data_IF_236027549622
#
_entry.id   IF_236027549622
#
_cell.length_a   1.000
_cell.length_b   1.000
_cell.length_c   1.000
_cell.angle_alpha   90.00
_cell.angle_beta   90.00
_cell.angle_gamma   90.00
#
_symmetry.space_group_name_H-M   'P 1'
#
loop_
_entity.id
_entity.type
_entity.pdbx_description
1 polymer ?
#
# COMPACT_ATOMS: atom_id res chain seq x y z
N UNK A 1 13.02 -26.27 6.69
CA UNK A 1 11.91 -26.31 5.97
C UNK A 1 12.30 -26.93 4.56
N UNK A 2 11.20 -27.96 4.79
CA UNK A 2 11.24 -28.40 3.42
C UNK A 2 11.34 -27.95 1.73
N UNK A 3 11.36 -28.75 1.24
CA UNK A 3 11.18 -28.06 -0.18
C UNK A 3 10.36 -27.83 -0.72
N UNK A 4 9.12 -28.72 -0.16
CA UNK A 4 7.83 -28.40 -0.49
C UNK A 4 7.19 -27.19 -0.12
N UNK A 5 7.96 -26.77 1.48
CA UNK A 5 7.20 -25.85 2.01
C UNK A 5 7.99 -24.14 1.32
N UNK A 6 9.04 -24.23 1.12
CA UNK A 6 9.72 -23.46 0.37
C UNK A 6 9.53 -22.81 -1.08
N UNK A 7 8.61 -24.42 -1.91
CA UNK A 7 8.18 -23.89 -3.27
C UNK A 7 7.21 -23.28 -2.98
N UNK A 8 5.89 -23.61 -2.02
CA UNK A 8 4.70 -23.12 -1.35
C UNK A 8 4.75 -21.47 -0.99
N UNK A 9 5.71 -21.61 -0.26
CA UNK A 9 6.25 -19.75 0.43
C UNK A 9 7.27 -19.00 -0.74
N UNK A 10 7.33 -19.37 -1.91
CA UNK A 10 8.20 -18.86 -3.40
C UNK A 10 6.72 -18.31 -3.96
N UNK A 11 6.32 -19.10 -4.31
CA UNK A 11 4.76 -19.40 -5.18
C UNK A 11 3.86 -18.01 -4.79
N UNK A 12 3.75 -18.58 -3.71
CA UNK A 12 2.89 -17.35 -2.70
C UNK A 12 3.47 -16.14 -2.84
N UNK A 13 4.57 -16.03 -2.83
CA UNK A 13 5.55 -14.54 -2.66
C UNK A 13 4.91 -14.04 -4.08
N UNK A 14 5.44 -14.73 -5.44
CA UNK A 14 5.42 -14.34 -6.62
C UNK A 14 4.01 -14.37 -6.78
N UNK A 15 2.89 -14.67 -6.12
CA UNK A 15 1.22 -14.54 -6.49
C UNK A 15 1.46 -12.67 -5.66
N UNK A 16 1.74 -12.70 -4.78
CA UNK A 16 1.42 -11.55 -4.12
C UNK A 16 2.09 -10.46 -4.62
N UNK A 17 3.54 -10.53 -5.14
CA UNK A 17 3.79 -9.50 -6.15
C UNK A 17 3.56 -9.02 -7.05
N UNK A 18 2.87 -9.84 -8.02
CA UNK A 18 2.23 -9.77 -9.24
C UNK A 18 0.96 -8.98 -8.85
N UNK A 19 0.14 -9.30 -7.86
CA UNK A 19 -1.03 -8.84 -7.50
C UNK A 19 -0.88 -6.99 -7.05
N UNK A 20 0.72 -7.35 -6.37
CA UNK A 20 0.64 -5.96 -5.50
C UNK A 20 0.96 -5.09 -6.93
N UNK A 21 2.03 -5.23 -8.26
CA UNK A 21 2.04 -4.56 -9.29
C UNK A 21 1.16 -4.09 -10.24
N UNK A 22 -0.05 -5.16 -10.11
CA UNK A 22 -0.89 -5.20 -11.00
C UNK A 22 -2.02 -3.61 -10.55
N UNK A 23 -2.31 -3.89 -8.78
CA UNK A 23 -2.65 -3.12 -8.58
C UNK A 23 -1.90 -1.81 -8.51
N UNK A 24 -0.81 -1.24 -8.08
CA UNK A 24 -0.12 -0.61 -8.50
C UNK A 24 -0.02 0.19 -10.01
N UNK A 25 -0.08 -0.64 -10.91
CA UNK A 25 -0.48 -0.04 -12.34
C UNK A 25 -1.74 0.41 -12.52
N UNK A 26 -2.50 -0.20 -11.82
CA UNK A 26 -4.31 -0.04 -11.77
C UNK A 26 -3.94 1.44 -10.89
N UNK A 27 -3.62 2.18 -10.44
CA UNK A 27 -3.68 3.23 -9.31
C UNK A 27 -4.13 4.62 -10.30
N UNK A 28 -3.42 4.36 -11.28
CA UNK A 28 -4.04 5.43 -12.46
C UNK A 28 -3.38 6.37 -12.82
N UNK A 29 -3.83 7.63 -12.96
CA UNK A 29 -2.76 8.98 -13.16
C UNK A 29 -3.91 10.04 -13.16
N UNK A 30 -4.27 10.66 -12.03
CA UNK A 30 -4.88 11.41 -12.22
C UNK A 30 -4.66 13.21 -12.34
N UNK A 31 -3.33 13.15 -12.41
CA UNK A 31 -2.86 14.17 -12.81
C UNK A 31 -2.63 15.17 -11.47
N UNK A 32 -2.49 14.31 -10.33
CA UNK A 32 -2.48 15.45 -8.87
C UNK A 32 -1.25 14.63 -8.20
N UNK A 33 -0.02 14.61 -8.21
CA UNK A 33 0.62 14.22 -7.89
C UNK A 33 0.60 13.64 -6.51
N UNK A 34 -0.27 14.09 -5.51
CA UNK A 34 -0.04 13.76 -4.29
C UNK A 34 -1.45 12.43 -4.02
N UNK A 35 -2.04 12.70 -4.63
CA UNK A 35 -3.62 11.36 -4.91
C UNK A 35 -2.53 10.06 -5.52
N UNK A 36 -1.93 10.23 -6.55
CA UNK A 36 -1.48 9.46 -7.56
C UNK A 36 -0.41 8.68 -6.11
N UNK A 37 0.83 9.35 -5.58
CA UNK A 37 1.23 8.66 -4.80
C UNK A 37 0.66 7.73 -3.70
N UNK A 38 0.00 8.77 -3.03
CA UNK A 38 -1.32 7.96 -1.98
C UNK A 38 -1.73 6.32 -2.93
N UNK A 39 -2.38 6.54 -3.64
CA UNK A 39 -3.34 5.62 -5.17
C UNK A 39 -1.91 4.60 -5.06
N UNK A 40 -1.01 4.78 -5.24
CA UNK A 40 0.41 3.70 -5.40
C UNK A 40 0.64 3.34 -3.98
N UNK A 41 0.84 3.94 -3.34
CA UNK A 41 1.86 3.90 -2.18
C UNK A 41 1.07 2.61 -1.91
N UNK A 42 -0.89 2.74 -1.49
CA UNK A 42 -1.50 1.83 -0.44
C UNK A 42 -1.42 0.03 -1.07
N UNK A 43 -0.80 -0.01 -2.07
CA UNK A 43 -1.09 -1.16 -2.38
C UNK A 43 0.43 -1.73 -2.49
N UNK A 44 1.18 -0.99 -2.47
CA UNK A 44 2.41 -1.15 -2.61
C UNK A 44 2.35 -1.80 -0.80
N UNK A 45 2.09 -0.99 0.34
CA UNK A 45 2.04 -1.43 1.81
C UNK A 45 1.56 -2.46 2.00
N UNK A 46 0.53 -2.42 1.68
CA UNK A 46 -0.51 -3.91 1.19
C UNK A 46 0.43 -4.98 0.83
N UNK A 47 1.27 -5.07 -0.34
CA UNK A 47 1.79 -6.53 -0.61
C UNK A 47 2.93 -6.30 0.57
N UNK A 48 3.48 -5.43 0.93
CA UNK A 48 4.35 -5.88 2.05
C UNK A 48 3.86 -6.17 3.22
N UNK A 49 2.63 -6.19 3.73
CA UNK A 49 1.86 -6.77 4.50
C UNK A 49 2.23 -8.11 4.19
N UNK A 50 1.66 -8.38 3.03
CA UNK A 50 1.17 -9.74 2.50
C UNK A 50 2.75 -10.58 2.47
N UNK A 51 3.85 -10.00 2.00
CA UNK A 51 4.99 -10.83 2.34
C UNK A 51 5.35 -10.89 3.65
N UNK A 52 5.03 -10.17 4.50
CA UNK A 52 5.52 -10.22 6.15
C UNK A 52 4.70 -11.25 6.74
N UNK A 53 3.54 -11.21 6.26
CA UNK A 53 2.52 -12.58 6.71
C UNK A 53 3.11 -13.87 6.19
N UNK A 54 3.01 -13.92 4.93
CA UNK A 54 4.00 -15.23 4.08
C UNK A 54 5.67 -15.58 4.93
N UNK A 55 6.35 -15.07 5.82
CA UNK A 55 7.80 -15.17 6.41
C UNK A 55 6.83 -15.41 7.73
N UNK A 56 6.10 -15.24 8.22
CA UNK A 56 5.31 -15.38 9.73
C UNK A 56 5.15 -16.66 9.49
N UNK A 57 3.99 -17.41 8.58
CA UNK A 57 3.74 -18.71 8.21
C UNK A 57 4.92 -19.68 7.69
N UNK A 58 6.05 -19.24 7.21
CA UNK A 58 6.89 -20.17 6.47
C UNK A 58 8.71 -19.53 7.20
N UNK A 59 8.32 -18.71 8.14
CA UNK A 59 9.80 -18.74 8.17
C UNK A 59 9.92 -19.05 9.70
N UNK A 60 11.49 -19.25 9.80
CA UNK A 60 11.86 -19.50 11.26
C UNK A 60 12.62 -18.71 11.83
N UNK A 61 13.37 -17.97 11.61
CA UNK A 61 14.54 -17.02 12.09
C UNK A 61 13.73 -15.99 12.93
N UNK A 62 14.23 -15.85 14.60
CA UNK A 62 13.01 -15.57 15.33
C UNK A 62 13.37 -13.82 14.90
N UNK A 63 14.58 -13.48 14.78
CA UNK A 63 14.52 -11.69 14.68
C UNK A 63 14.20 -11.37 12.96
N UNK A 64 13.82 -12.17 12.02
CA UNK A 64 13.08 -11.95 10.92
C UNK A 64 11.80 -11.99 11.13
N UNK A 65 11.24 -12.88 11.86
CA UNK A 65 10.21 -13.26 12.22
C UNK A 65 9.24 -11.74 12.78
N UNK A 66 10.59 -10.97 14.00
CA UNK A 66 9.92 -10.14 14.59
C UNK A 66 9.82 -8.67 13.94
N UNK A 67 10.55 -8.88 12.97
CA UNK A 67 10.64 -7.77 11.57
C UNK A 67 9.42 -7.92 10.99
N UNK A 68 8.66 -9.32 10.94
CA UNK A 68 7.90 -8.92 9.69
C UNK A 68 6.34 -8.39 10.76
N UNK A 69 6.72 -9.07 11.76
CA UNK A 69 5.70 -8.35 12.94
C UNK A 69 5.49 -7.02 13.08
N UNK A 70 6.58 -6.46 13.20
CA UNK A 70 6.65 -4.85 13.02
C UNK A 70 6.08 -4.12 11.95
N UNK A 71 6.84 -4.96 10.76
CA UNK A 71 6.27 -4.18 9.41
C UNK A 71 4.73 -4.61 9.68
N UNK A 72 3.77 -5.43 9.56
CA UNK A 72 2.57 -5.61 9.94
C UNK A 72 2.36 -4.12 10.82
N UNK A 73 2.43 -4.70 11.53
CA UNK A 73 1.92 -3.47 12.42
C UNK A 73 2.00 -1.79 12.04
N UNK A 74 2.86 -1.72 11.96
CA UNK A 74 3.76 -0.03 11.13
C UNK A 74 2.74 0.09 9.95
N UNK A 75 2.83 -0.66 9.05
CA UNK A 75 2.34 -0.85 7.79
C UNK A 75 0.81 -0.48 7.42
N UNK A 76 0.25 -1.53 8.39
CA UNK A 76 -1.12 -1.15 8.39
C UNK A 76 -1.79 0.10 9.51
N UNK A 77 -0.76 0.56 10.04
CA UNK A 77 -1.57 1.97 10.77
C UNK A 77 -1.02 3.12 9.43
N UNK A 78 -0.29 2.69 8.80
CA UNK A 78 0.21 4.01 7.78
C UNK A 78 -1.12 3.70 6.68
N UNK A 79 -1.21 2.39 6.20
CA UNK A 79 -2.69 2.03 4.62
C UNK A 79 -3.48 2.93 5.73
N UNK A 80 -3.84 2.63 6.94
CA UNK A 80 -4.99 3.30 7.42
C UNK A 80 -4.68 4.81 7.22
N UNK A 81 -3.92 5.24 7.11
CA UNK A 81 -3.77 7.02 7.48
C UNK A 81 -4.33 7.40 6.10
N UNK A 82 -2.78 6.53 5.08
CA UNK A 82 -3.00 7.10 3.31
C UNK A 82 -4.67 7.16 3.05
N UNK A 83 -5.50 5.80 3.18
CA UNK A 83 -6.59 5.54 2.46
C UNK A 83 -7.41 6.82 3.19
N UNK A 84 -7.37 7.25 4.39
CA UNK A 84 -8.45 8.37 5.06
C UNK A 84 -7.97 9.34 4.29
N UNK A 85 -6.82 9.98 3.64
CA UNK A 85 -6.06 11.49 3.21
C UNK A 85 -6.50 11.13 2.09
N UNK A 86 -6.33 10.02 1.25
CA UNK A 86 -6.41 9.91 -0.34
C UNK A 86 -7.83 10.12 -0.70
N UNK A 87 -8.98 9.88 0.32
CA UNK A 87 -10.24 9.92 0.26
C UNK A 87 -10.32 11.46 0.86
N UNK A 88 -10.12 12.34 1.42
CA UNK A 88 -9.65 13.05 1.69
C UNK A 88 -10.11 14.65 0.40
N UNK A 89 -8.75 13.85 -0.21
CA UNK A 89 -8.10 14.52 -1.29
C UNK A 89 -9.06 14.63 -2.31
N UNK A 90 -9.38 13.19 -2.75
CA UNK A 90 -10.08 12.76 -3.64
C UNK A 90 -12.06 13.78 -3.78
N UNK A 91 -12.43 13.99 -2.26
CA UNK A 91 -13.65 14.79 -2.12
C UNK A 91 -13.38 16.20 -2.78
N UNK A 92 -12.07 17.39 -2.27
CA UNK A 92 -11.42 18.37 -2.44
C UNK A 92 -11.58 18.38 -3.93
N UNK A 93 -11.11 17.53 -5.05
CA UNK A 93 -10.69 16.96 -5.97
C UNK A 93 -12.17 16.95 -7.38
N UNK A 94 -13.45 17.07 -6.32
CA UNK A 94 -14.33 16.79 -7.13
C UNK A 94 -14.76 18.25 -6.79
N UNK A 95 -14.51 19.38 -7.70
CA UNK A 95 -14.73 20.79 -7.42
C UNK A 95 -15.81 20.93 -8.00
N UNK A 96 -16.09 22.38 -7.38
CA UNK A 96 -17.13 23.09 -8.55
C UNK A 96 -16.15 23.10 -9.51
N UNK A 97 -16.99 23.46 -10.87
CA UNK A 97 -16.57 23.76 -11.90
C UNK A 97 -16.13 25.04 -12.10
N UNK A 98 -16.59 25.43 -11.21
CA UNK A 98 -16.11 26.63 -11.57
C UNK A 98 -15.62 27.21 -10.73
N UNK A 99 -14.64 26.62 -10.10
CA UNK A 99 -13.97 26.54 -9.11
C UNK A 99 -13.19 27.27 -8.61
N UNK A 100 -12.74 27.77 -8.27
CA UNK A 100 -12.34 27.74 -7.17
C UNK A 100 -11.66 27.90 -6.33
N UNK A 101 -11.12 27.08 -6.11
CA UNK A 101 -10.30 26.93 -5.66
C UNK A 101 -10.11 27.66 -4.74
N UNK A 102 -10.15 28.05 -4.96
CA UNK A 102 -9.84 28.28 -4.25
C UNK A 102 -9.31 28.32 -3.36
N UNK A 103 -9.41 29.04 -3.61
CA UNK A 103 -9.56 29.09 -2.64
C UNK A 103 -8.48 28.39 -2.36
N UNK A 104 -8.14 27.56 -3.04
CA UNK A 104 -7.89 26.69 -2.85
C UNK A 104 -6.72 26.87 -2.22
N UNK A 105 -6.38 27.48 -2.83
CA UNK A 105 -5.17 27.66 -1.98
C UNK A 105 -5.13 27.06 -0.82
N UNK A 106 -5.67 27.24 -0.66
CA UNK A 106 -5.36 26.81 0.75
C UNK A 106 -4.65 25.94 1.14
N UNK A 107 -4.41 25.28 0.47
CA UNK A 107 -4.08 24.67 0.71
C UNK A 107 -3.34 24.21 0.97
N UNK A 108 -2.85 24.51 1.78
CA UNK A 108 -2.35 23.59 2.18
C UNK A 108 -1.83 22.66 2.13
N UNK A 109 -0.85 22.43 2.47
CA UNK A 109 -0.28 21.26 2.20
C UNK A 109 -0.83 20.13 2.26
#
# INVERSE_FOLDING_TARGET
MSTQDYERFAKAMDAGMQRMMSAMHGAGASGNADRDFLAMMIPHHEGAVEMARLVLVHGRDPATRRLAEDIIASQTAEIDGMRRRLAMLRERADPDPDGFPALGGTRGP
#
